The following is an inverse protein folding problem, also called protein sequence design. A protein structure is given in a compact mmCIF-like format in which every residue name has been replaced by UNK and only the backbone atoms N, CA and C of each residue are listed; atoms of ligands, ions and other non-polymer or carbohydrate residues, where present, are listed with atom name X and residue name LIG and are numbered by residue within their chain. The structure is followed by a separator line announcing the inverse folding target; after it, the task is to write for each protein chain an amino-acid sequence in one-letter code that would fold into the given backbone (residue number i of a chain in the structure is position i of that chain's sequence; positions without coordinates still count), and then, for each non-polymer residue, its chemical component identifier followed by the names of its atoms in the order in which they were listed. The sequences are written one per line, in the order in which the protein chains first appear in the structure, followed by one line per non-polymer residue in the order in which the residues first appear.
data_IF_432012918202
#
_entry.id   IF_432012918202
#
_cell.length_a   1.000
_cell.length_b   1.000
_cell.length_c   1.000
_cell.angle_alpha   90.00
_cell.angle_beta   90.00
_cell.angle_gamma   90.00
#
_symmetry.space_group_name_H-M   'P 1'
#
loop_
_entity.id
_entity.type
_entity.pdbx_description
1 polymer ?
#
# COMPACT_ATOMS: atom_id res chain seq x y z
N UNK A 1 19.45 -13.44 -5.30
CA UNK A 1 17.99 -14.05 -6.12
C UNK A 1 17.81 -13.85 -7.25
N UNK A 2 17.46 -14.95 -8.28
CA UNK A 2 17.04 -14.66 -9.51
C UNK A 2 15.15 -14.42 -9.33
N UNK A 3 14.69 -13.29 -9.48
CA UNK A 3 13.32 -12.94 -9.07
C UNK A 3 13.18 -11.76 -9.90
N UNK A 4 11.93 -11.01 -10.19
CA UNK A 4 11.36 -10.15 -10.40
C UNK A 4 11.73 -8.72 -9.48
N UNK A 5 12.32 -8.72 -8.15
CA UNK A 5 11.99 -8.00 -7.52
C UNK A 5 13.20 -6.45 -7.86
N UNK A 6 14.20 -6.61 -8.73
CA UNK A 6 15.31 -6.15 -9.40
C UNK A 6 14.40 -4.75 -9.85
N UNK A 7 13.34 -5.36 -11.16
CA UNK A 7 12.83 -4.69 -12.05
C UNK A 7 11.45 -3.85 -11.34
N UNK A 8 10.88 -4.48 -10.34
CA UNK A 8 9.91 -3.66 -9.32
C UNK A 8 10.43 -2.45 -8.49
N UNK A 9 11.65 -2.40 -8.26
CA UNK A 9 12.01 -1.67 -7.52
C UNK A 9 13.08 -0.56 -8.39
N UNK A 10 13.05 -0.92 -9.74
CA UNK A 10 13.61 0.33 -10.85
C UNK A 10 12.31 1.00 -11.34
N UNK A 11 11.43 0.32 -11.08
CA UNK A 11 10.03 1.04 -11.69
C UNK A 11 9.44 1.99 -10.28
N UNK A 12 9.74 1.44 -9.22
CA UNK A 12 9.28 2.55 -8.04
C UNK A 12 10.44 3.55 -7.73
N UNK A 13 11.60 3.24 -7.78
CA UNK A 13 12.29 4.43 -8.34
C UNK A 13 12.05 5.40 -8.60
N UNK A 14 12.01 5.32 -10.20
CA UNK A 14 11.51 6.16 -11.06
C UNK A 14 9.78 6.86 -10.89
N UNK A 15 9.36 6.15 -10.43
CA UNK A 15 7.53 6.53 -9.87
C UNK A 15 7.81 7.99 -9.39
N UNK A 16 6.65 9.04 -9.41
CA UNK A 16 6.89 10.22 -8.64
C UNK A 16 5.77 9.61 -7.39
N UNK A 17 4.28 8.69 -8.21
CA UNK A 17 3.46 8.42 -7.16
C UNK A 17 3.25 6.86 -7.44
N UNK A 18 3.37 6.08 -6.11
CA UNK A 18 3.51 4.80 -5.62
C UNK A 18 2.26 4.69 -4.73
N UNK A 19 1.28 3.62 -5.31
CA UNK A 19 0.30 2.99 -5.09
C UNK A 19 0.82 1.79 -4.10
N UNK A 20 0.48 1.53 -3.12
CA UNK A 20 0.69 0.11 -2.42
C UNK A 20 -0.86 -0.33 -1.75
N UNK A 21 -0.92 -1.58 -2.72
CA UNK A 21 -2.29 -2.55 -1.95
C UNK A 21 -2.13 -4.06 -1.33
N UNK A 22 -2.71 -3.64 -0.53
CA UNK A 22 -2.58 -5.51 0.65
C UNK A 22 -4.20 -5.78 0.90
N UNK A 23 -4.32 -7.14 1.09
CA UNK A 23 -5.27 -7.55 1.43
C UNK A 23 -4.34 -7.65 3.19
N UNK A 24 -5.30 -7.59 3.92
CA UNK A 24 -5.28 -7.51 6.05
C UNK A 24 -5.33 -8.92 5.78
N UNK A 25 -3.82 -9.56 6.32
CA UNK A 25 -4.21 -11.08 7.01
C UNK A 25 -3.88 -10.58 9.06
N UNK A 26 -4.32 -10.95 9.68
CA UNK A 26 -4.13 -10.75 11.36
C UNK A 26 -3.54 -9.65 11.27
N UNK A 27 -4.25 -8.51 10.69
CA UNK A 27 -4.42 -6.93 11.15
C UNK A 27 -3.00 -6.10 10.81
N UNK A 28 -2.18 -7.15 9.61
CA UNK A 28 -0.78 -6.63 8.69
C UNK A 28 -0.70 -6.74 7.60
N UNK A 29 -0.07 -5.95 7.16
CA UNK A 29 0.40 -6.72 5.43
C UNK A 29 0.59 -7.79 4.99
N UNK A 30 -0.38 -8.31 4.31
CA UNK A 30 0.36 -9.62 3.47
C UNK A 30 1.93 -9.93 3.17
N UNK A 31 2.05 -11.18 3.62
CA UNK A 31 3.74 -11.56 3.41
C UNK A 31 4.15 -11.07 2.01
N UNK A 32 3.41 -11.26 0.74
CA UNK A 32 4.47 -10.46 -0.49
C UNK A 32 4.35 -9.21 -0.38
N UNK A 33 3.50 -8.53 0.25
CA UNK A 33 3.59 -7.07 0.80
C UNK A 33 5.05 -6.50 1.35
N UNK A 34 5.08 -7.55 2.51
CA UNK A 34 6.25 -7.25 3.76
C UNK A 34 7.13 -7.61 3.10
N UNK A 35 7.68 -8.46 1.94
CA UNK A 35 8.41 -9.53 1.58
C UNK A 35 9.09 -7.93 0.35
N UNK A 36 7.96 -7.36 -0.42
CA UNK A 36 8.74 -6.26 -1.43
C UNK A 36 9.39 -5.28 -0.47
N UNK A 37 8.71 -4.90 0.80
CA UNK A 37 8.99 -3.46 1.55
C UNK A 37 10.48 -3.96 2.20
N UNK A 38 10.87 -4.95 2.59
CA UNK A 38 11.95 -5.50 2.71
C UNK A 38 13.29 -5.43 1.26
N UNK A 39 12.66 -6.06 0.30
CA UNK A 39 13.46 -5.52 -0.93
C UNK A 39 13.80 -4.65 -1.00
N UNK A 40 13.22 -3.56 -0.67
CA UNK A 40 13.44 -1.98 -0.91
C UNK A 40 15.06 -1.65 0.00
N UNK A 41 15.15 -2.53 0.95
CA UNK A 41 16.58 -2.43 1.58
C UNK A 41 17.24 -2.28 0.99
N UNK A 42 17.66 -2.79 -0.57
CA UNK A 42 18.37 -2.60 -1.44
C UNK A 42 18.58 -1.16 -2.21
N UNK A 43 17.38 -0.30 -2.24
CA UNK A 43 17.53 0.80 -2.98
C UNK A 43 16.53 1.83 -2.49
N UNK A 44 16.48 2.09 -0.98
CA UNK A 44 15.33 2.71 -0.55
C UNK A 44 16.03 4.38 -0.51
N UNK A 45 17.01 4.51 -0.35
CA UNK A 45 18.03 5.64 -0.22
C UNK A 45 17.61 6.43 -1.89
N UNK A 46 17.74 5.69 -2.57
CA UNK A 46 17.11 6.01 -4.08
C UNK A 46 15.61 6.68 -4.08
N UNK A 47 14.72 6.53 -3.20
CA UNK A 47 13.03 6.49 -3.48
C UNK A 47 13.04 7.96 -2.59
N UNK A 48 13.03 9.17 -3.25
CA UNK A 48 13.18 10.42 -2.39
C UNK A 48 11.63 11.46 -3.15
N UNK A 49 11.25 11.77 -2.13
CA UNK A 49 10.53 13.06 -2.27
C UNK A 49 8.97 12.75 -3.01
N UNK A 50 8.91 11.12 -2.67
CA UNK A 50 7.78 10.33 -3.47
C UNK A 50 6.10 10.31 -2.88
N UNK A 51 5.38 10.66 -3.89
CA UNK A 51 3.84 10.37 -3.34
C UNK A 51 3.59 8.84 -3.12
N UNK A 52 2.81 8.80 -1.72
CA UNK A 52 1.91 7.07 -1.70
C UNK A 52 1.16 7.29 -1.52
N UNK A 53 -0.21 6.19 -1.64
CA UNK A 53 -1.07 6.10 -1.65
C UNK A 53 -1.34 4.36 -1.28
N UNK A 54 -2.20 4.37 -0.15
CA UNK A 54 -2.52 3.10 0.48
C UNK A 54 -3.85 2.14 -0.07
N UNK A 55 -3.79 1.05 -0.30
CA UNK A 55 -5.30 0.45 -0.43
C UNK A 55 -5.23 -0.95 0.46
N UNK A 56 -6.42 -0.98 1.33
CA UNK A 56 -6.46 -2.28 2.40
C UNK A 56 -8.03 -2.43 1.62
N UNK A 57 -8.07 -3.70 1.81
CA UNK A 57 -9.05 -4.66 1.84
C UNK A 57 -8.90 -5.88 3.18
N UNK A 58 -9.84 -5.86 3.53
CA UNK A 58 -10.27 -6.35 4.94
C UNK A 58 -11.79 -7.48 4.76
N UNK A 59 -11.86 -8.62 5.58
CA UNK A 59 -13.19 -8.97 6.17
C UNK A 59 -13.59 -8.04 7.22
N UNK A 60 -12.84 -7.67 7.97
CA UNK A 60 -12.67 -6.75 9.26
C UNK A 60 -13.67 -5.47 8.90
N UNK A 61 -15.15 -5.57 9.56
CA UNK A 61 -15.83 -4.35 9.14
C UNK A 61 -15.51 -2.66 10.01
N UNK A 62 -14.03 -2.70 11.15
CA UNK A 62 -14.07 -1.89 11.70
C UNK A 62 -12.82 -1.02 11.19
N UNK A 63 -12.77 0.35 10.87
CA UNK A 63 -11.73 0.94 10.33
C UNK A 63 -10.41 1.23 11.22
N UNK A 64 -10.91 1.69 12.12
CA UNK A 64 -9.63 1.53 14.01
C UNK A 64 -8.76 0.35 13.36
N UNK A 65 -9.52 -0.58 13.84
CA UNK A 65 -8.73 -1.67 13.22
C UNK A 65 -7.85 -2.40 12.16
N UNK A 66 -7.62 -1.35 11.53
CA UNK A 66 -7.41 -1.75 9.89
C UNK A 66 -5.76 -0.74 10.22
N UNK A 67 -5.60 0.04 11.82
CA UNK A 67 -4.54 1.17 12.18
C UNK A 67 -3.42 0.41 11.93
N UNK A 68 -3.43 -0.65 12.27
CA UNK A 68 -1.88 -1.50 12.40
C UNK A 68 -1.00 -1.90 11.15
N UNK A 69 -2.17 -2.05 10.36
CA UNK A 69 -1.71 -2.08 8.77
C UNK A 69 -1.37 -0.91 8.19
N UNK A 70 -1.72 0.14 8.52
CA UNK A 70 -1.42 1.42 7.71
C UNK A 70 -0.09 1.74 8.39
N UNK A 71 0.34 1.39 10.16
CA UNK A 71 1.04 1.88 10.29
C UNK A 71 2.49 0.90 10.16
N UNK A 72 1.99 -0.40 9.29
CA UNK A 72 3.45 -0.58 8.70
C UNK A 72 4.39 -0.22 7.19
N UNK A 73 3.21 0.75 6.54
CA UNK A 73 3.40 1.02 5.60
C UNK A 73 3.93 2.50 5.90
N UNK A 74 3.59 3.00 6.94
CA UNK A 74 4.32 4.38 7.54
C UNK A 74 5.29 4.39 7.67
N UNK A 75 5.73 2.79 8.44
CA UNK A 75 7.19 2.67 8.96
C UNK A 75 8.05 2.70 7.89
N UNK A 76 7.44 2.16 6.86
CA UNK A 76 8.19 1.79 5.57
C UNK A 76 8.29 3.68 5.08
N UNK A 77 7.58 4.37 5.42
CA UNK A 77 7.92 5.92 4.97
C UNK A 77 8.59 6.55 5.61
N UNK A 78 8.91 6.04 6.88
CA UNK A 78 9.66 6.78 8.04
C UNK A 78 11.37 6.64 7.55
N UNK A 79 11.49 5.80 6.72
CA UNK A 79 12.96 5.43 6.45
C UNK A 79 13.34 6.04 5.28
N UNK A 80 12.12 6.82 4.15
CA UNK A 80 12.29 7.03 2.91
C UNK A 80 12.64 8.76 3.22
N UNK A 81 13.31 9.32 2.32
CA UNK A 81 13.54 11.35 2.21
C UNK A 81 12.70 11.45 1.34
N UNK A 82 11.61 12.38 1.99
CA UNK A 82 10.54 13.83 1.76
C UNK A 82 9.46 12.98 1.36
N UNK A 83 8.96 11.64 2.12
CA UNK A 83 7.72 10.82 1.36
C UNK A 83 6.32 11.73 1.98
N UNK A 84 5.69 11.70 1.07
CA UNK A 84 3.88 11.75 1.49
C UNK A 84 2.83 11.29 1.40
N UNK A 85 2.56 10.68 2.42
CA UNK A 85 1.32 10.18 2.67
C UNK A 85 -0.09 10.47 1.98
N UNK A 86 -0.48 10.53 0.46
CA UNK A 86 -1.55 11.24 0.12
C UNK A 86 -3.07 10.64 0.71
N UNK A 87 -3.06 9.61 0.85
CA UNK A 87 -4.38 8.83 0.92
C UNK A 87 -4.48 7.44 1.43
N UNK A 88 -5.89 6.91 1.84
CA UNK A 88 -5.61 5.68 2.67
C UNK A 88 -7.36 5.26 2.23
N UNK A 89 -7.46 4.19 1.14
CA UNK A 89 -8.73 3.59 1.00
C UNK A 89 -8.67 2.30 1.83
N UNK A 90 -9.67 1.75 2.28
CA UNK A 90 -10.60 1.34 3.29
C UNK A 90 -11.46 0.31 2.75
N UNK A 91 -11.10 -0.95 1.89
CA UNK A 91 -11.95 -1.79 1.48
C UNK A 91 -12.22 -2.48 2.63
N UNK A 92 -13.18 -2.20 4.06
CA UNK A 92 -13.69 -3.30 4.58
C UNK A 92 -14.95 -3.75 5.02
N UNK A 93 -14.99 -4.96 5.31
CA UNK A 93 -16.29 -6.08 5.38
C UNK A 93 -16.39 -6.57 3.74
N UNK A 94 -14.98 -7.14 3.08
CA UNK A 94 -15.32 -7.69 1.99
C UNK A 94 -14.37 -9.23 2.46
N UNK A 95 -15.31 -10.03 2.72
CA UNK A 95 -15.25 -11.88 3.19
C UNK A 95 -15.13 -12.72 1.86
N UNK A 96 -15.85 -12.25 0.93
CA UNK A 96 -16.11 -12.62 -0.33
C UNK A 96 -15.58 -12.50 -1.51
N UNK A 97 -15.86 -13.46 -2.18
CA UNK A 97 -15.26 -12.72 -4.09
C UNK A 97 -16.11 -12.02 -4.25
N UNK A 98 -15.91 -10.46 -4.90
CA UNK A 98 -16.80 -9.93 -5.15
C UNK A 98 -17.51 -8.85 -4.57
N UNK A 99 -17.01 -9.02 -2.96
CA UNK A 99 -18.33 -7.94 -2.30
C UNK A 99 -17.35 -6.76 -2.24
N UNK A 100 -16.40 -6.84 -2.58
CA UNK A 100 -15.43 -5.85 -2.97
C UNK A 100 -16.19 -4.43 -3.62
N UNK A 101 -16.86 -4.75 -4.77
CA UNK A 101 -17.03 -3.98 -6.28
C UNK A 101 -18.12 -3.03 -5.67
N UNK A 102 -19.39 -3.75 -4.57
CA UNK A 102 -20.25 -2.52 -4.24
C UNK A 102 -19.80 -1.61 -2.95
N UNK A 103 -18.41 -1.76 -2.52
CA UNK A 103 -18.32 -0.92 -1.15
C UNK A 103 -18.01 0.25 -1.61
N UNK A 104 -18.20 1.35 -0.89
CA UNK A 104 -17.94 2.57 -1.23
C UNK A 104 -16.22 3.80 -1.42
N UNK A 105 -15.69 2.10 -1.00
CA UNK A 105 -13.84 2.36 -1.19
C UNK A 105 -13.47 2.20 -2.63
N UNK A 106 -14.21 1.59 -3.76
CA UNK A 106 -14.34 1.50 -5.00
C UNK A 106 -14.74 2.96 -5.56
N UNK A 107 -15.54 3.80 -5.29
CA UNK A 107 -15.84 4.92 -5.67
C UNK A 107 -14.54 5.71 -5.05
N UNK A 108 -14.08 6.01 -4.04
CA UNK A 108 -13.02 6.20 -3.12
C UNK A 108 -12.04 6.53 -3.92
N UNK A 109 -11.54 4.76 -4.39
CA UNK A 109 -9.94 5.03 -5.04
C UNK A 109 -9.79 4.95 -6.53
N UNK A 110 -11.32 5.21 -7.01
CA UNK A 110 -11.47 6.04 -8.37
C UNK A 110 -10.96 7.35 -8.28
N UNK A 111 -11.89 7.76 -6.99
CA UNK A 111 -11.73 9.69 -6.90
C UNK A 111 -10.38 9.78 -6.21
N UNK A 112 -9.56 9.19 -5.63
CA UNK A 112 -8.32 9.39 -5.48
C UNK A 112 -7.16 9.30 -6.55
N UNK A 113 -7.51 8.16 -7.37
CA UNK A 113 -6.89 8.14 -8.69
C UNK A 113 -6.64 9.07 -9.73
N UNK A 114 -7.99 9.66 -9.78
CA UNK A 114 -8.20 10.79 -10.51
C UNK A 114 -7.44 12.30 -10.20
N UNK A 115 -6.72 12.64 -8.95
CA UNK A 115 -6.29 13.15 -8.41
C UNK A 115 -4.68 12.73 -8.02
N UNK A 116 -4.27 12.00 -8.21
CA UNK A 116 -2.84 11.18 -8.19
C UNK A 116 -2.01 12.28 -9.41
#
# INVERSE_FOLDING_TARGET
QRDDAAGVLEKMVAADVIVMATPVYFYTVCGQMKTLIDRCCARYTEMTDKEFYFILTAAEESIPMMERTVECFRGFLDCLEGPVERGVVYGVGAWHVGEIESSPAMQEAYELGLRA
#
